data_IF_403609919680
#
_entry.id   IF_403609919680
#
_cell.length_a   1.000
_cell.length_b   1.000
_cell.length_c   1.000
_cell.angle_alpha   90.00
_cell.angle_beta   90.00
_cell.angle_gamma   90.00
#
_symmetry.space_group_name_H-M   'P 1'
#
loop_
_entity.id
_entity.type
_entity.pdbx_description
1 polymer ?
#
# COMPACT_ATOMS: atom_id res chain seq x y z
N UNK A 1 -41.59 -89.72 39.11
CA UNK A 1 -40.44 -90.08 38.27
C UNK A 1 -40.40 -88.95 37.10
N UNK A 2 -39.94 -87.75 36.99
CA UNK A 2 -39.86 -87.48 35.95
C UNK A 2 -38.84 -86.53 36.51
N UNK A 3 -37.28 -86.70 35.93
CA UNK A 3 -36.32 -85.92 36.02
C UNK A 3 -36.30 -84.17 35.36
N UNK A 4 -35.77 -83.69 36.40
CA UNK A 4 -35.61 -82.03 35.84
C UNK A 4 -34.06 -81.65 35.01
N UNK A 5 -33.96 -82.14 34.27
CA UNK A 5 -32.45 -81.75 33.38
C UNK A 5 -32.67 -79.56 33.24
N UNK A 6 -31.78 -79.47 34.00
CA UNK A 6 -31.47 -77.84 34.02
C UNK A 6 -30.34 -77.60 33.00
N UNK A 7 -30.93 -76.74 32.47
CA UNK A 7 -30.21 -76.18 31.33
C UNK A 7 -29.16 -75.34 31.94
N UNK A 8 -27.93 -75.22 32.21
CA UNK A 8 -27.04 -74.42 32.50
C UNK A 8 -26.51 -73.47 31.33
N UNK A 9 -26.65 -72.16 30.53
CA UNK A 9 -26.17 -71.50 30.06
C UNK A 9 -24.53 -71.59 30.27
N UNK A 10 -23.62 -71.16 29.19
CA UNK A 10 -22.23 -71.10 29.40
C UNK A 10 -22.39 -68.92 29.38
N UNK A 11 -22.08 -68.92 30.57
CA UNK A 11 -21.69 -67.26 30.72
C UNK A 11 -20.37 -66.49 29.91
N UNK A 12 -20.63 -66.47 28.99
CA UNK A 12 -19.23 -65.52 27.97
C UNK A 12 -19.29 -64.44 28.36
N UNK A 13 -17.77 -63.87 29.21
CA UNK A 13 -17.37 -62.35 29.05
C UNK A 13 -17.61 -61.68 28.15
N UNK A 14 -18.16 -60.30 28.20
CA UNK A 14 -18.41 -59.64 27.13
C UNK A 14 -17.20 -58.98 26.64
N UNK A 15 -16.09 -58.88 26.34
CA UNK A 15 -14.97 -58.17 26.54
C UNK A 15 -15.89 -56.62 25.41
N UNK A 16 -14.98 -56.07 26.34
CA UNK A 16 -15.85 -54.74 25.83
C UNK A 16 -14.50 -54.18 25.16
N UNK A 17 -14.59 -53.68 23.47
CA UNK A 17 -13.68 -53.27 22.65
C UNK A 17 -13.09 -51.93 23.17
N UNK A 18 -11.88 -51.70 23.27
CA UNK A 18 -10.60 -50.83 23.84
C UNK A 18 -10.40 -49.74 22.99
N UNK A 19 -11.79 -48.85 22.88
CA UNK A 19 -11.94 -48.01 21.82
C UNK A 19 -11.22 -46.82 21.97
N UNK A 20 -11.05 -46.54 23.42
CA UNK A 20 -10.07 -45.29 23.83
C UNK A 20 -8.86 -44.91 22.96
N UNK A 21 -7.84 -46.06 23.22
CA UNK A 21 -6.76 -46.27 23.25
C UNK A 21 -6.38 -45.94 21.25
N UNK A 22 -7.28 -46.41 20.48
CA UNK A 22 -7.17 -46.31 18.93
C UNK A 22 -7.80 -44.55 19.03
N UNK A 23 -8.40 -43.66 19.55
CA UNK A 23 -8.60 -42.49 19.25
C UNK A 23 -7.89 -41.88 19.40
N UNK A 24 -6.98 -41.64 20.93
CA UNK A 24 -5.26 -41.34 21.38
C UNK A 24 -4.49 -41.44 20.34
N UNK A 25 -4.29 -42.91 19.53
CA UNK A 25 -3.61 -42.79 18.56
C UNK A 25 -3.66 -42.04 17.25
N UNK A 26 -5.18 -42.02 16.82
CA UNK A 26 -5.63 -41.25 15.66
C UNK A 26 -5.59 -39.68 16.27
N UNK A 27 -6.03 -39.44 17.09
CA UNK A 27 -5.25 -37.85 17.29
C UNK A 27 -4.02 -37.91 17.53
N UNK A 28 -3.34 -38.24 18.28
CA UNK A 28 -1.81 -37.93 18.28
C UNK A 28 -1.11 -37.93 16.74
N UNK A 29 -1.58 -38.79 15.85
CA UNK A 29 -0.99 -39.36 14.65
C UNK A 29 -1.51 -37.81 13.71
N UNK A 30 -2.61 -37.47 13.86
CA UNK A 30 -3.11 -36.22 13.44
C UNK A 30 -2.79 -34.98 13.94
N UNK A 31 -2.42 -34.48 15.19
CA UNK A 31 -1.39 -33.79 16.24
C UNK A 31 -0.03 -33.57 15.22
N UNK A 32 0.67 -34.80 14.61
CA UNK A 32 2.23 -34.75 14.76
C UNK A 32 2.32 -34.58 12.99
N UNK A 33 0.93 -34.98 12.18
CA UNK A 33 0.85 -34.08 10.75
C UNK A 33 0.35 -32.99 10.59
N UNK A 34 -0.09 -32.10 11.53
CA UNK A 34 -0.62 -30.96 11.68
C UNK A 34 1.19 -29.98 11.74
N UNK A 35 1.55 -30.62 12.90
CA UNK A 35 2.74 -29.77 13.03
C UNK A 35 3.90 -29.94 12.04
N UNK A 36 3.85 -31.23 11.45
CA UNK A 36 5.14 -31.36 9.96
C UNK A 36 4.55 -30.22 9.35
N UNK A 37 2.92 -30.01 8.99
CA UNK A 37 2.61 -29.57 7.61
C UNK A 37 2.97 -28.04 7.86
N UNK A 38 2.69 -27.65 9.37
CA UNK A 38 3.28 -26.67 9.61
C UNK A 38 4.61 -26.16 9.01
N UNK A 39 5.38 -26.49 9.78
CA UNK A 39 6.99 -26.73 9.55
C UNK A 39 7.37 -26.66 8.01
N UNK A 40 6.87 -27.75 8.16
CA UNK A 40 6.70 -27.97 6.17
C UNK A 40 6.43 -26.15 5.66
N UNK A 41 5.63 -25.84 5.83
CA UNK A 41 4.96 -24.54 5.22
C UNK A 41 5.76 -23.46 5.44
N UNK A 42 5.50 -23.41 6.95
CA UNK A 42 6.86 -22.41 7.57
C UNK A 42 8.26 -22.52 6.23
N UNK A 43 8.90 -23.69 6.51
CA UNK A 43 10.14 -23.80 5.74
C UNK A 43 9.34 -23.31 4.08
N UNK A 44 8.83 -23.51 3.37
CA UNK A 44 8.62 -23.30 2.17
C UNK A 44 8.21 -22.12 2.27
N UNK A 45 7.81 -21.39 3.08
CA UNK A 45 7.45 -20.07 3.12
C UNK A 45 8.59 -19.06 2.74
N UNK A 46 9.48 -19.05 3.80
CA UNK A 46 10.77 -18.63 3.94
C UNK A 46 11.76 -18.53 2.46
N UNK A 47 11.60 -19.83 2.70
CA UNK A 47 12.18 -19.87 1.07
C UNK A 47 12.30 -19.26 0.21
N UNK A 48 10.78 -19.27 -0.48
CA UNK A 48 9.79 -18.57 -1.00
C UNK A 48 9.71 -17.06 -0.84
N UNK A 49 10.15 -16.21 0.19
CA UNK A 49 10.11 -15.17 0.49
C UNK A 49 11.71 -14.98 0.30
N UNK A 50 12.65 -15.62 0.40
CA UNK A 50 14.01 -15.16 0.46
C UNK A 50 14.42 -15.39 -1.11
N UNK A 51 13.96 -16.45 -1.99
CA UNK A 51 13.75 -16.75 -3.13
C UNK A 51 13.56 -15.16 -4.53
N UNK A 52 12.34 -14.62 -3.58
CA UNK A 52 11.70 -13.81 -4.53
C UNK A 52 12.63 -12.65 -4.10
N UNK A 53 12.86 -12.42 -2.67
CA UNK A 53 13.61 -11.13 -2.36
C UNK A 53 15.37 -10.99 -3.19
N UNK A 54 15.41 -12.34 -3.14
CA UNK A 54 17.28 -12.40 -3.90
C UNK A 54 16.80 -12.12 -5.65
N UNK A 55 15.38 -12.31 -6.37
CA UNK A 55 15.46 -11.70 -7.30
C UNK A 55 14.70 -10.62 -8.23
N UNK A 56 14.32 -9.78 -6.59
CA UNK A 56 13.78 -8.53 -7.28
C UNK A 56 15.10 -7.59 -6.80
N UNK A 57 16.16 -8.04 -6.20
CA UNK A 57 17.22 -7.21 -5.96
C UNK A 57 18.07 -7.75 -6.79
N UNK A 58 17.79 -8.66 -7.81
CA UNK A 58 19.17 -8.93 -8.82
C UNK A 58 18.32 -8.47 -9.92
N UNK A 59 17.06 -7.87 -10.08
CA UNK A 59 16.59 -7.28 -10.76
C UNK A 59 16.89 -5.47 -10.62
N UNK A 60 16.82 -5.15 -9.73
CA UNK A 60 16.97 -3.73 -9.11
C UNK A 60 18.39 -3.42 -9.60
N UNK A 61 19.20 -3.99 -9.35
CA UNK A 61 20.81 -4.15 -9.32
C UNK A 61 21.20 -3.92 -11.16
N UNK A 62 20.66 -5.13 -11.60
CA UNK A 62 20.21 -5.08 -13.08
C UNK A 62 19.88 -3.47 -13.65
N UNK A 63 18.97 -3.00 -13.49
CA UNK A 63 18.16 -1.54 -13.45
C UNK A 63 19.29 -0.68 -13.44
N UNK A 64 19.91 -0.48 -11.86
CA UNK A 64 20.84 0.57 -11.63
C UNK A 64 22.14 0.16 -12.53
N UNK A 65 22.24 -0.94 -13.21
CA UNK A 65 23.74 -0.87 -13.90
C UNK A 65 23.07 -0.43 -15.63
N UNK A 66 22.13 -0.41 -15.83
CA UNK A 66 21.45 0.20 -17.20
C UNK A 66 21.40 1.48 -17.26
N UNK A 67 20.99 2.01 -15.86
CA UNK A 67 21.41 3.43 -15.62
C UNK A 67 23.05 4.33 -15.51
N UNK A 68 23.47 3.32 -14.89
CA UNK A 68 24.82 3.85 -14.76
C UNK A 68 25.82 3.73 -15.88
N UNK A 69 25.22 2.91 -17.37
CA UNK A 69 26.25 3.09 -18.90
C UNK A 69 25.23 4.18 -19.01
N UNK A 70 23.96 4.42 -19.02
CA UNK A 70 23.33 5.71 -19.61
C UNK A 70 23.78 7.30 -18.85
N UNK A 71 23.88 6.59 -17.48
CA UNK A 71 24.76 8.09 -16.97
C UNK A 71 26.25 8.78 -17.31
N UNK A 72 27.33 7.01 -18.18
CA UNK A 72 28.38 7.45 -18.63
C UNK A 72 28.33 8.12 -19.82
N UNK A 73 27.34 7.49 -20.81
CA UNK A 73 27.42 7.98 -21.70
C UNK A 73 26.67 9.54 -21.91
N UNK A 74 26.07 9.87 -21.10
CA UNK A 74 25.93 11.34 -20.95
C UNK A 74 26.73 11.98 -19.81
N UNK A 75 28.12 11.32 -19.92
CA UNK A 75 29.14 11.79 -19.38
C UNK A 75 28.69 12.61 -17.51
N UNK A 76 27.48 12.24 -16.76
CA UNK A 76 27.35 12.28 -15.93
C UNK A 76 28.01 11.42 -14.67
N UNK A 77 29.64 11.57 -14.74
CA UNK A 77 30.00 10.22 -13.68
C UNK A 77 29.99 10.50 -12.59
N UNK A 78 29.82 11.13 -11.93
CA UNK A 78 29.24 11.19 -11.04
C UNK A 78 28.21 10.32 -10.29
N UNK A 79 27.08 10.49 -11.13
CA UNK A 79 26.04 9.82 -10.89
C UNK A 79 25.89 8.25 -11.38
N UNK A 80 26.64 7.87 -12.11
CA UNK A 80 27.29 6.78 -12.68
C UNK A 80 28.50 5.68 -11.63
N UNK A 81 29.32 6.53 -11.23
CA UNK A 81 29.83 6.20 -9.28
C UNK A 81 28.83 5.61 -8.87
N UNK A 82 27.96 6.71 -8.26
CA UNK A 82 27.29 6.38 -7.20
C UNK A 82 26.14 5.35 -7.47
N UNK A 83 25.72 4.93 -8.53
CA UNK A 83 24.95 3.85 -9.29
C UNK A 83 25.73 2.56 -8.99
N UNK A 84 27.07 2.89 -9.40
CA UNK A 84 28.00 1.42 -9.84
C UNK A 84 28.73 1.14 -8.09
N UNK A 85 28.69 2.50 -7.06
CA UNK A 85 29.14 1.67 -6.20
C UNK A 85 28.27 1.58 -4.84
N UNK A 86 26.51 1.46 -5.23
CA UNK A 86 25.44 0.88 -4.67
C UNK A 86 25.54 -0.45 -5.15
N UNK A 87 25.90 -0.83 -6.01
CA UNK A 87 25.54 -2.44 -6.95
C UNK A 87 26.77 -2.92 -5.83
N UNK A 88 28.16 -2.44 -5.96
CA UNK A 88 28.93 -3.30 -5.74
C UNK A 88 28.97 -3.57 -3.74
N UNK A 89 27.98 -2.70 -3.57
CA UNK A 89 27.65 -2.79 -1.85
C UNK A 89 26.46 -3.95 -1.63
N UNK A 90 26.04 -4.21 -2.61
CA UNK A 90 24.66 -5.04 -2.59
C UNK A 90 25.37 -6.87 -3.30
N UNK A 91 26.11 -6.64 -4.34
CA UNK A 91 26.49 -7.48 -4.80
C UNK A 91 28.08 -7.12 -5.67
N UNK A 92 28.99 -7.65 -4.47
CA UNK A 92 30.85 -7.08 -4.94
C UNK A 92 30.90 -8.12 -6.14
N UNK A 93 30.60 -9.11 -6.42
CA UNK A 93 30.38 -10.07 -7.77
C UNK A 93 29.97 -9.50 -8.84
N UNK A 94 29.22 -8.76 -8.97
CA UNK A 94 27.92 -8.09 -10.42
C UNK A 94 28.75 -8.10 -11.43
N UNK A 95 28.24 -8.63 -13.17
CA UNK A 95 29.68 -8.56 -13.69
C UNK A 95 29.38 -7.07 -14.57
N UNK A 96 30.81 -7.05 -14.50
CA UNK A 96 31.37 -5.41 -15.30
C UNK A 96 30.90 -4.19 -14.43
N UNK A 97 30.63 -4.15 -13.50
CA UNK A 97 30.26 -3.29 -12.46
C UNK A 97 31.94 -2.77 -12.08
N UNK A 98 32.93 -3.31 -11.77
CA UNK A 98 33.99 -3.13 -11.53
C UNK A 98 34.79 -2.61 -12.55
N UNK A 99 34.59 -2.73 -13.42
CA UNK A 99 35.71 -2.72 -14.85
C UNK A 99 34.90 -1.10 -15.43
N UNK A 100 33.30 -1.00 -15.10
CA UNK A 100 32.59 0.42 -15.37
C UNK A 100 33.01 1.27 -14.59
N UNK A 101 33.30 0.64 -13.08
CA UNK A 101 33.87 1.92 -12.08
C UNK A 101 34.90 2.40 -12.25
N UNK A 102 36.07 1.73 -12.81
CA UNK A 102 37.23 1.74 -12.85
C UNK A 102 37.53 2.88 -14.35
N UNK A 103 36.41 2.55 -14.89
CA UNK A 103 36.14 3.21 -16.00
C UNK A 103 35.83 4.87 -15.61
N UNK A 104 34.81 5.33 -15.24
CA UNK A 104 34.33 6.17 -14.64
C UNK A 104 35.41 6.79 -13.64
N UNK A 105 36.37 6.38 -12.80
CA UNK A 105 37.15 7.08 -11.74
C UNK A 105 38.14 7.63 -12.76
N UNK A 106 38.50 7.09 -13.98
CA UNK A 106 39.41 7.46 -14.87
C UNK A 106 38.98 8.14 -15.82
N UNK A 107 38.07 8.62 -16.34
CA UNK A 107 37.16 9.51 -16.95
C UNK A 107 37.06 11.08 -15.54
N UNK A 108 36.53 10.62 -14.54
CA UNK A 108 36.62 11.41 -13.64
C UNK A 108 37.99 12.37 -13.23
N UNK A 109 39.27 11.74 -13.33
CA UNK A 109 40.18 11.99 -13.14
C UNK A 109 41.09 12.45 -13.97
N UNK A 110 40.40 12.13 -15.73
CA UNK A 110 41.39 12.70 -16.39
C UNK A 110 41.84 14.51 -16.29
N UNK A 111 42.63 14.98 -16.06
CA UNK A 111 43.24 16.08 -16.18
C UNK A 111 42.17 16.83 -17.56
N UNK A 112 41.59 17.19 -17.15
CA UNK A 112 40.80 18.48 -18.25
C UNK A 112 42.04 19.34 -18.65
N UNK A 113 42.26 19.44 -19.88
CA UNK A 113 43.72 20.46 -20.41
C UNK A 113 43.75 21.66 -19.89
N UNK A 114 44.77 21.68 -18.51
CA UNK A 114 44.76 23.30 -18.13
C UNK A 114 45.09 24.38 -19.34
N UNK A 115 43.84 25.24 -19.49
CA UNK A 115 44.37 26.35 -20.38
C UNK A 115 44.66 26.96 -19.91
N UNK A 116 46.21 27.02 -20.22
CA UNK A 116 47.02 28.20 -19.71
C UNK A 116 46.41 29.59 -19.48
N UNK A 117 46.74 29.81 -18.34
CA UNK A 117 45.26 31.45 -18.57
C UNK A 117 46.18 32.17 -18.87
N UNK A 118 45.69 32.51 -20.28
CA UNK A 118 44.53 33.53 -21.08
C UNK A 118 44.59 34.73 -19.98
N UNK A 119 44.30 35.83 -19.70
CA UNK A 119 44.20 36.66 -18.81
C UNK A 119 42.27 36.84 -18.91
N UNK A 120 42.28 36.32 -18.11
CA UNK A 120 40.70 35.68 -17.92
C UNK A 120 39.22 36.96 -18.49
N UNK A 121 39.11 36.77 -19.14
CA UNK A 121 38.08 37.82 -19.15
C UNK A 121 37.16 37.84 -17.90
N UNK A 122 37.10 39.28 -17.95
CA UNK A 122 36.19 39.98 -16.87
C UNK A 122 34.73 38.86 -16.84
N UNK A 123 34.66 37.97 -15.85
CA UNK A 123 33.66 36.81 -16.14
C UNK A 123 32.38 38.13 -16.28
N UNK A 124 31.50 37.94 -17.96
CA UNK A 124 30.04 38.42 -18.20
C UNK A 124 29.04 38.33 -17.64
N UNK A 125 29.22 38.95 -16.52
CA UNK A 125 27.94 38.29 -15.45
C UNK A 125 26.49 38.59 -16.02
N UNK A 126 26.69 39.48 -17.13
CA UNK A 126 25.47 40.43 -18.02
C UNK A 126 24.29 39.29 -18.24
N UNK A 127 24.80 37.53 -18.44
CA UNK A 127 24.14 36.66 -19.12
C UNK A 127 23.13 36.39 -17.86
N UNK A 128 23.86 35.69 -16.64
CA UNK A 128 23.25 34.92 -15.41
C UNK A 128 22.95 36.24 -14.79
N UNK A 129 23.04 37.64 -14.41
CA UNK A 129 22.08 38.56 -13.64
C UNK A 129 20.76 38.67 -14.98
N UNK A 130 20.85 38.80 -15.74
CA UNK A 130 19.62 39.31 -16.76
C UNK A 130 19.02 37.49 -16.53
N UNK A 131 19.34 36.59 -16.61
CA UNK A 131 19.09 35.19 -16.53
C UNK A 131 18.33 35.09 -14.44
N UNK A 132 18.91 35.83 -14.09
CA UNK A 132 18.89 35.60 -12.78
C UNK A 132 17.12 36.67 -12.60
N UNK A 133 17.08 38.14 -13.54
CA UNK A 133 16.45 39.14 -12.91
C UNK A 133 14.95 38.18 -13.70
N UNK A 134 15.22 37.45 -14.69
CA UNK A 134 14.14 36.38 -15.42
C UNK A 134 13.45 35.41 -14.61
N UNK A 135 14.47 34.69 -13.72
CA UNK A 135 13.71 33.57 -12.74
C UNK A 135 13.17 34.45 -11.66
N UNK A 136 13.75 35.46 -11.38
CA UNK A 136 12.37 35.89 -10.49
C UNK A 136 10.97 36.68 -10.65
N UNK A 137 11.39 37.24 -12.00
CA UNK A 137 9.77 37.25 -12.83
C UNK A 137 9.01 36.09 -13.13
N UNK A 138 9.69 34.78 -13.65
CA UNK A 138 8.75 33.68 -13.32
C UNK A 138 8.16 33.28 -12.23
N UNK A 139 9.04 33.52 -11.22
CA UNK A 139 8.80 33.23 -9.62
C UNK A 139 7.42 33.79 -9.67
N UNK A 140 7.48 35.33 -9.33
CA UNK A 140 5.79 36.31 -9.25
C UNK A 140 5.02 35.64 -10.47
N UNK A 141 5.30 35.35 -11.17
CA UNK A 141 4.07 34.86 -11.87
C UNK A 141 3.85 33.26 -12.18
N UNK A 142 4.23 32.98 -11.08
CA UNK A 142 4.36 31.22 -10.51
C UNK A 142 4.57 30.38 -12.14
N UNK A 143 5.40 30.85 -12.77
CA UNK A 143 5.65 29.55 -14.00
C UNK A 143 7.04 29.15 -13.40
N UNK A 144 6.36 28.42 -12.62
CA UNK A 144 7.61 27.78 -11.89
C UNK A 144 8.51 26.74 -12.75
N UNK A 145 8.41 25.79 -13.76
CA UNK A 145 8.96 25.19 -15.09
C UNK A 145 9.66 26.16 -15.35
N UNK A 146 9.27 27.33 -16.18
CA UNK A 146 10.46 28.55 -16.92
C UNK A 146 11.30 28.98 -15.93
N UNK A 147 11.29 29.33 -14.47
CA UNK A 147 11.80 29.35 -13.62
C UNK A 147 13.12 28.38 -13.16
N UNK A 148 12.86 27.50 -12.83
CA UNK A 148 13.56 26.26 -12.77
C UNK A 148 14.55 26.00 -14.20
N UNK A 149 13.89 26.22 -15.45
CA UNK A 149 14.78 26.26 -16.35
C UNK A 149 15.79 27.08 -16.43
N UNK A 150 15.25 28.17 -16.28
CA UNK A 150 16.26 29.59 -15.71
C UNK A 150 16.89 29.86 -14.65
N UNK A 151 16.89 29.19 -13.65
CA UNK A 151 17.86 28.71 -12.55
C UNK A 151 19.23 27.40 -13.07
N UNK A 152 18.45 26.95 -13.90
CA UNK A 152 19.44 25.91 -14.59
C UNK A 152 20.24 26.49 -15.26
N UNK A 153 19.99 27.49 -15.91
CA UNK A 153 21.04 28.13 -17.02
C UNK A 153 21.57 29.49 -16.06
N UNK A 154 21.40 29.66 -15.00
CA UNK A 154 22.20 30.57 -14.14
C UNK A 154 23.28 29.66 -13.74
N UNK A 155 23.01 28.80 -13.65
CA UNK A 155 23.74 27.55 -13.03
C UNK A 155 25.60 26.99 -13.85
N UNK A 156 24.69 27.04 -15.21
CA UNK A 156 25.16 26.44 -16.46
C UNK A 156 26.11 27.87 -17.10
N UNK A 157 26.02 29.23 -16.64
CA UNK A 157 26.66 30.28 -16.88
C UNK A 157 27.93 30.99 -15.98
N UNK A 158 27.84 30.78 -14.65
CA UNK A 158 28.12 30.48 -13.84
C UNK A 158 27.54 30.06 -12.23
N UNK A 159 28.08 28.93 -12.03
CA UNK A 159 27.78 27.95 -10.76
C UNK A 159 27.76 28.40 -9.37
N UNK A 160 28.60 30.25 -9.53
CA UNK A 160 29.25 30.48 -7.86
C UNK A 160 28.25 31.87 -7.91
N UNK A 161 27.42 32.19 -9.56
CA UNK A 161 26.45 33.49 -9.09
C UNK A 161 25.56 33.44 -7.96
N UNK A 162 25.32 34.42 -7.05
CA UNK A 162 24.49 34.34 -5.96
C UNK A 162 23.95 32.85 -5.41
N UNK A 163 24.85 32.07 -5.07
CA UNK A 163 24.63 30.71 -4.74
C UNK A 163 23.67 30.69 -3.59
N UNK A 164 23.52 31.26 -2.39
CA UNK A 164 22.55 31.41 -1.85
C UNK A 164 21.12 31.25 -2.16
N UNK A 165 20.86 32.88 -3.05
CA UNK A 165 20.07 33.52 -3.35
C UNK A 165 18.96 32.06 -4.48
N UNK A 166 20.21 31.96 -4.71
CA UNK A 166 19.75 30.91 -6.37
C UNK A 166 19.42 29.57 -5.82
N UNK A 167 19.82 29.09 -4.90
CA UNK A 167 19.23 27.71 -4.05
C UNK A 167 18.25 27.77 -3.40
N UNK A 168 17.86 29.00 -2.80
CA UNK A 168 16.68 29.73 -2.50
C UNK A 168 15.58 29.61 -3.00
N UNK A 169 15.58 30.37 -4.33
CA UNK A 169 14.57 30.19 -5.56
C UNK A 169 14.50 28.88 -6.11
N UNK A 170 15.51 27.95 -6.13
CA UNK A 170 15.45 26.59 -6.70
C UNK A 170 14.16 25.95 -5.29
N UNK A 171 14.66 26.33 -4.18
CA UNK A 171 13.69 25.45 -3.11
C UNK A 171 12.43 25.32 -3.36
N UNK A 172 12.57 27.30 -3.65
CA UNK A 172 11.06 28.16 -3.53
C UNK A 172 9.84 27.85 -4.85
N UNK A 173 11.02 27.66 -5.73
CA UNK A 173 10.33 27.17 -7.49
C UNK A 173 9.56 25.67 -7.05
N UNK A 174 10.52 24.83 -6.55
CA UNK A 174 10.17 23.44 -6.61
C UNK A 174 8.73 22.95 -5.67
N UNK A 175 9.74 23.13 -4.84
CA UNK A 175 8.67 23.41 -3.69
C UNK A 175 6.59 23.96 -4.43
N UNK A 176 6.76 24.52 -4.69
CA UNK A 176 5.69 25.48 -5.17
C UNK A 176 4.96 24.81 -6.64
N UNK A 177 6.08 24.45 -7.01
CA UNK A 177 6.04 23.49 -8.70
C UNK A 177 4.94 22.28 -8.16
N UNK A 178 5.84 21.40 -7.03
CA UNK A 178 5.57 19.95 -5.87
C UNK A 178 3.94 20.25 -5.93
N UNK A 179 3.82 21.07 -5.23
CA UNK A 179 2.08 21.90 -4.64
C UNK A 179 1.49 21.62 -5.46
N UNK A 180 2.03 22.33 -6.50
CA UNK A 180 0.18 22.95 -7.71
C UNK A 180 0.23 21.54 -8.71
N UNK A 181 1.26 20.54 -8.92
CA UNK A 181 1.35 19.61 -9.58
C UNK A 181 0.55 18.41 -8.72
N UNK A 182 0.22 18.65 -7.30
CA UNK A 182 -0.53 17.15 -6.64
C UNK A 182 -1.66 18.04 -6.52
N UNK A 183 -2.27 19.72 -6.22
CA UNK A 183 -3.21 19.97 -5.62
C UNK A 183 -4.08 20.28 -6.92
N UNK A 184 -3.37 20.80 -7.78
CA UNK A 184 -4.17 21.33 -9.25
C UNK A 184 -4.22 20.06 -10.55
N UNK A 185 -3.15 19.20 -10.72
CA UNK A 185 -2.98 18.66 -11.52
C UNK A 185 -3.19 17.52 -11.62
N UNK A 186 -3.77 16.87 -10.05
CA UNK A 186 -3.60 15.54 -9.52
C UNK A 186 -2.01 14.83 -10.08
N UNK A 187 -1.27 15.49 -10.62
CA UNK A 187 0.05 14.67 -10.72
C UNK A 187 0.84 13.73 -9.20
N UNK A 188 0.11 13.48 -9.04
CA UNK A 188 1.31 12.77 -7.27
C UNK A 188 2.30 12.39 -7.72
N UNK A 189 3.20 11.49 -8.30
CA UNK A 189 4.04 11.75 -9.01
C UNK A 189 5.29 12.31 -9.13
N UNK A 190 4.67 13.21 -10.07
CA UNK A 190 5.45 14.94 -10.39
C UNK A 190 6.09 15.84 -9.07
N UNK A 191 4.61 15.88 -8.25
CA UNK A 191 4.67 16.04 -6.94
C UNK A 191 5.68 15.78 -6.00
N UNK A 192 5.39 14.72 -5.80
CA UNK A 192 6.42 13.75 -5.17
C UNK A 192 7.72 13.92 -5.02
N UNK A 193 8.28 14.07 -6.59
CA UNK A 193 9.59 14.10 -7.78
C UNK A 193 9.89 15.75 -6.95
N UNK A 194 9.43 16.63 -7.35
CA UNK A 194 9.56 17.86 -6.66
C UNK A 194 10.49 18.06 -5.90
N UNK A 195 8.79 18.06 -4.61
CA UNK A 195 9.54 18.01 -3.24
C UNK A 195 10.18 16.99 -2.91
N UNK A 196 11.01 16.07 -3.68
CA UNK A 196 12.58 15.81 -3.26
C UNK A 196 13.14 16.24 -3.99
N UNK A 197 13.43 16.81 -4.98
CA UNK A 197 14.23 17.92 -5.83
C UNK A 197 14.42 18.83 -4.35
N UNK A 198 13.20 19.96 -3.94
CA UNK A 198 13.23 21.07 -2.90
C UNK A 198 14.71 20.47 -2.03
N UNK A 199 14.19 19.76 -1.43
CA UNK A 199 15.12 18.85 -0.61
C UNK A 199 16.69 18.90 -0.61
N UNK A 200 16.88 18.95 -1.92
CA UNK A 200 18.32 19.49 -2.08
C UNK A 200 18.77 20.68 -1.31
N UNK A 201 17.92 21.79 -1.32
CA UNK A 201 18.37 23.13 -0.89
C UNK A 201 17.89 23.55 0.00
N UNK A 202 16.79 22.75 0.89
CA UNK A 202 16.51 22.88 2.25
C UNK A 202 15.18 21.90 2.79
N UNK A 203 14.70 21.69 3.78
CA UNK A 203 14.15 20.99 4.50
C UNK A 203 12.48 21.34 4.21
N UNK A 204 11.67 20.45 3.96
CA UNK A 204 10.71 20.86 3.65
C UNK A 204 9.91 21.28 4.50
N UNK A 205 8.95 22.40 4.13
CA UNK A 205 8.17 22.54 5.33
C UNK A 205 6.96 21.40 5.59
N UNK A 206 6.20 21.71 7.04
CA UNK A 206 4.83 20.46 7.26
C UNK A 206 3.96 20.26 6.25
N UNK A 207 3.91 21.60 5.33
CA UNK A 207 2.37 21.09 4.35
C UNK A 207 2.88 20.29 3.07
N UNK A 208 4.42 20.46 2.57
CA UNK A 208 4.91 20.15 1.89
C UNK A 208 5.31 18.57 2.02
N UNK A 209 5.55 18.22 3.01
CA UNK A 209 5.69 16.88 3.78
C UNK A 209 4.60 16.62 3.69
N UNK A 210 3.56 16.71 4.34
CA UNK A 210 2.36 16.04 4.80
C UNK A 210 1.82 15.80 3.18
N UNK A 211 1.49 16.57 2.07
CA UNK A 211 1.60 16.21 0.84
C UNK A 211 2.10 15.49 0.47
N UNK A 212 3.31 15.17 0.39
CA UNK A 212 4.40 14.09 -0.35
C UNK A 212 3.58 13.31 0.39
N UNK A 213 4.37 12.48 1.56
CA UNK A 213 3.63 11.19 2.23
C UNK A 213 2.45 11.23 1.81
N UNK A 214 1.19 12.06 2.51
CA UNK A 214 -0.40 11.92 1.31
C UNK A 214 -0.47 11.19 0.21
N UNK A 215 0.36 11.80 -0.58
CA UNK A 215 0.33 11.25 -2.02
C UNK A 215 1.03 10.17 -2.83
N UNK A 216 1.99 9.36 -1.06
CA UNK A 216 2.53 7.92 -1.20
C UNK A 216 1.60 7.31 -0.96
N UNK A 217 1.28 7.63 0.03
CA UNK A 217 -0.35 6.90 0.84
C UNK A 217 -1.18 6.37 -0.23
N UNK A 218 -1.81 7.78 -0.99
CA UNK A 218 -2.51 7.54 -2.10
C UNK A 218 -1.93 6.42 -3.31
N UNK A 219 -1.05 6.89 -3.60
CA UNK A 219 -0.51 5.69 -4.64
C UNK A 219 -0.28 4.34 -4.40
N UNK A 220 0.25 4.01 -3.08
CA UNK A 220 0.30 2.74 -2.32
C UNK A 220 -1.03 2.06 -2.44
N UNK A 221 -2.00 2.99 -1.96
CA UNK A 221 -3.54 2.50 -2.01
C UNK A 221 -4.25 2.30 -3.21
N UNK A 222 -3.71 3.14 -4.31
CA UNK A 222 -4.15 2.98 -5.75
C UNK A 222 -3.57 1.75 -5.93
N UNK A 223 -2.08 1.26 -5.93
CA UNK A 223 -1.82 -0.06 -6.38
C UNK A 223 -2.57 -1.54 -5.70
N UNK A 224 -3.27 -1.42 -4.92
CA UNK A 224 -4.10 -2.37 -4.33
C UNK A 224 -5.40 -2.52 -4.87
N UNK A 225 -5.47 -1.30 -5.98
CA UNK A 225 -7.06 -1.38 -6.50
C UNK A 225 -7.70 -2.92 -7.58
N UNK A 226 -8.33 -3.09 -7.25
CA UNK A 226 -8.98 -4.51 -7.81
C UNK A 226 -8.60 -5.65 -7.01
N UNK A 227 -7.26 -5.68 -6.13
CA UNK A 227 -6.83 -7.01 -5.70
C UNK A 227 -6.95 -6.98 -4.70
N UNK A 228 -6.65 -5.80 -3.61
CA UNK A 228 -7.04 -6.02 -2.24
C UNK A 228 -7.84 -4.87 -1.36
N UNK A 229 -8.92 -5.01 -1.25
CA UNK A 229 -10.05 -3.84 -0.88
C UNK A 229 -9.63 -3.69 -0.02
N UNK A 230 -9.23 -4.16 1.44
CA UNK A 230 -8.63 -4.10 2.78
C UNK A 230 -7.57 -3.14 2.61
N UNK A 231 -6.38 -3.85 1.80
CA UNK A 231 -5.12 -2.82 2.04
C UNK A 231 -5.44 -1.55 1.52
N UNK A 232 -6.05 -1.29 -0.09
CA UNK A 232 -6.71 -0.43 -0.32
C UNK A 232 -7.59 0.79 0.38
N UNK A 233 -8.07 0.60 1.18
CA UNK A 233 -8.78 1.17 2.52
C UNK A 233 -7.94 1.30 3.33
N UNK A 234 -7.27 0.54 3.98
CA UNK A 234 -6.16 0.77 4.98
C UNK A 234 -5.42 2.31 4.35
N UNK A 235 -4.77 2.17 3.02
CA UNK A 235 -3.69 3.56 2.88
C UNK A 235 -4.90 4.71 2.73
N UNK A 236 -5.64 4.55 2.02
CA UNK A 236 -6.79 5.47 1.41
C UNK A 236 -7.69 6.50 2.82
N UNK A 237 -7.83 5.41 3.86
CA UNK A 237 -7.95 6.01 4.96
C UNK A 237 -7.47 6.96 5.73
N UNK A 238 -5.87 6.93 5.86
CA UNK A 238 -5.05 7.61 6.09
C UNK A 238 -4.61 8.79 5.33
N UNK A 239 -5.50 8.69 4.60
CA UNK A 239 -5.20 10.37 3.47
C UNK A 239 -6.65 11.30 3.37
N UNK A 240 -7.56 10.55 3.91
CA UNK A 240 -8.96 10.82 3.76
C UNK A 240 -8.90 12.49 3.77
N UNK A 241 -8.78 12.96 4.59
CA UNK A 241 -8.51 14.43 5.05
C UNK A 241 -7.81 15.12 4.14
N UNK A 242 -6.74 14.97 3.36
CA UNK A 242 -6.15 15.74 2.44
C UNK A 242 -6.49 15.86 1.29
N UNK A 243 -7.56 15.90 0.73
CA UNK A 243 -8.46 16.47 -0.81
C UNK A 243 -7.37 15.96 -1.66
N UNK A 244 -6.63 14.96 -1.16
CA UNK A 244 -6.19 14.25 -2.71
C UNK A 244 -7.08 13.80 -3.85
N UNK A 245 -6.27 13.74 -5.15
CA UNK A 245 -6.44 13.36 -6.52
C UNK A 245 -5.43 12.62 -7.26
N UNK A 246 -5.54 11.73 -8.32
CA UNK A 246 -4.60 11.27 -9.10
C UNK A 246 -4.77 11.90 -10.45
N UNK A 247 -5.71 12.78 -10.74
CA UNK A 247 -6.16 12.85 -12.21
C UNK A 247 -7.47 12.67 -12.96
N UNK A 248 -7.86 11.46 -12.04
CA UNK A 248 -9.03 10.28 -12.43
C UNK A 248 -10.16 10.28 -11.19
N UNK A 249 -9.39 9.95 -10.45
CA UNK A 249 -10.17 9.95 -8.63
C UNK A 249 -9.96 10.69 -7.39
N UNK A 250 -10.85 11.43 -6.53
CA UNK A 250 -10.69 11.97 -5.58
C UNK A 250 -10.49 10.57 -4.27
N UNK A 251 -9.63 10.89 -3.26
CA UNK A 251 -9.44 9.33 -1.87
C UNK A 251 -11.19 9.70 -1.89
N UNK A 252 -11.99 10.63 -1.71
CA UNK A 252 -13.35 10.24 -1.13
C UNK A 252 -14.01 9.10 -2.23
N UNK A 253 -14.17 9.22 -3.44
CA UNK A 253 -14.61 8.52 -4.13
C UNK A 253 -13.87 7.42 -4.38
N UNK A 254 -12.55 6.80 -4.20
CA UNK A 254 -12.02 5.83 -3.87
C UNK A 254 -12.23 4.99 -2.41
N UNK A 255 -12.05 5.84 -1.51
CA UNK A 255 -12.86 5.26 -0.46
C UNK A 255 -13.92 4.80 -0.52
N UNK A 256 -14.91 5.40 -1.06
CA UNK A 256 -16.73 5.06 -1.31
C UNK A 256 -16.57 4.08 -2.08
N UNK A 257 -15.66 3.68 -3.12
CA UNK A 257 -16.09 2.26 -3.91
C UNK A 257 -15.23 1.17 -3.21
N UNK A 258 -13.88 1.61 -2.69
CA UNK A 258 -13.91 0.78 -1.91
C UNK A 258 -14.08 0.28 -0.07
N UNK A 259 -15.00 0.90 0.13
CA UNK A 259 -16.08 0.57 1.10
C UNK A 259 -17.00 -0.13 0.63
N UNK A 260 -17.54 -0.09 -0.85
CA UNK A 260 -18.45 -0.70 -0.81
C UNK A 260 -17.82 -2.11 -1.64
N UNK A 261 -16.86 -2.33 -2.42
CA UNK A 261 -16.37 -3.56 -2.90
C UNK A 261 -15.83 -5.03 -1.55
N UNK A 262 -15.27 -4.24 -0.71
CA UNK A 262 -14.58 -4.69 0.37
C UNK A 262 -15.58 -5.41 1.55
N UNK A 263 -17.18 -4.63 1.71
CA UNK A 263 -18.12 -5.03 1.88
C UNK A 263 -18.98 -6.24 1.42
N UNK A 264 -19.10 -6.46 -0.22
CA UNK A 264 -19.33 -7.10 -1.17
C UNK A 264 -18.49 -8.50 -0.48
N UNK A 265 -17.02 -8.35 -0.70
CA UNK A 265 -16.42 -9.69 -0.69
C UNK A 265 -16.53 -10.23 1.00
N UNK A 266 -16.86 -9.56 1.68
CA UNK A 266 -17.30 -10.04 3.57
C UNK A 266 -18.33 -10.31 3.39
N UNK A 267 -19.68 -9.89 2.47
CA UNK A 267 -21.02 -10.78 2.41
C UNK A 267 -20.59 -11.93 1.41
N UNK A 268 -19.88 -12.52 1.00
CA UNK A 268 -19.46 -13.71 0.08
C UNK A 268 -18.67 -14.16 1.17
N UNK A 269 -17.83 -14.03 2.20
CA UNK A 269 -17.24 -14.58 3.15
C UNK A 269 -17.76 -15.08 4.62
N UNK A 270 -19.48 -14.64 4.65
CA UNK A 270 -20.67 -14.42 5.54
C UNK A 270 -20.10 -13.38 6.78
N UNK A 271 -19.32 -12.94 6.53
CA UNK A 271 -19.11 -12.26 7.71
C UNK A 271 -19.73 -10.07 7.42
N UNK A 272 -21.14 -11.10 8.12
CA UNK A 272 -22.33 -10.09 7.48
C UNK A 272 -22.36 -8.93 8.27
N UNK A 273 -22.25 -8.76 9.57
CA UNK A 273 -21.99 -7.51 10.68
C UNK A 273 -20.87 -6.38 10.14
N UNK A 274 -19.62 -7.34 9.85
CA UNK A 274 -18.89 -6.19 9.27
C UNK A 274 -18.84 -5.79 7.50
N UNK A 275 -19.30 -6.38 7.22
CA UNK A 275 -20.01 -6.05 5.91
C UNK A 275 -21.08 -4.88 6.42
N UNK A 276 -21.81 -4.87 6.91
CA UNK A 276 -22.99 -3.47 7.21
C UNK A 276 -22.12 -2.38 7.83
N UNK A 277 -21.13 -2.21 8.57
CA UNK A 277 -19.89 -1.85 9.16
C UNK A 277 -19.47 -0.85 8.07
N UNK A 278 -19.09 -1.38 6.85
CA UNK A 278 -18.61 -1.01 5.85
C UNK A 278 -19.68 -0.49 4.51
N UNK A 279 -20.89 -1.10 4.65
CA UNK A 279 -21.93 0.07 4.11
C UNK A 279 -22.11 1.30 4.35
N UNK A 280 -22.10 1.05 5.72
CA UNK A 280 -22.30 2.40 6.39
C UNK A 280 -22.04 3.12 5.73
N UNK A 281 -20.43 3.05 6.25
CA UNK A 281 -19.25 4.06 5.50
C UNK A 281 -19.30 4.18 4.71
N UNK A 282 -19.88 3.57 3.58
CA UNK A 282 -19.83 3.88 2.34
C UNK A 282 -20.81 4.61 1.81
N UNK A 283 -22.17 4.76 2.52
CA UNK A 283 -23.04 5.65 2.32
C UNK A 283 -22.99 6.89 3.27
N UNK A 284 -22.03 7.05 3.98
CA UNK A 284 -21.32 8.79 4.64
C UNK A 284 -21.24 8.67 2.65
N UNK A 285 -19.84 8.76 2.50
CA UNK A 285 -19.88 9.10 1.89
C UNK A 285 -20.37 9.22 0.38
N UNK A 286 -21.52 8.66 -0.06
CA UNK A 286 -22.60 8.48 -1.24
C UNK A 286 -23.59 7.84 -0.91
N UNK A 287 -24.10 7.38 -2.24
CA UNK A 287 -25.18 6.53 -2.15
C UNK A 287 -24.69 5.07 -2.57
N UNK A 288 -25.17 3.82 -2.35
CA UNK A 288 -24.81 2.54 -3.08
C UNK A 288 -25.38 2.40 -4.32
N UNK A 289 -24.55 2.07 -5.08
CA UNK A 289 -24.93 0.86 -6.58
C UNK A 289 -25.53 -0.09 -5.88
N UNK A 290 -26.30 -0.28 -7.52
CA UNK A 290 -27.23 -1.56 -7.16
C UNK A 290 -27.14 -3.27 -6.52
N UNK A 291 -25.88 -3.02 -6.90
CA UNK A 291 -25.06 -4.19 -6.13
C UNK A 291 -24.58 -4.46 -4.52
N UNK A 292 -24.07 -3.49 -4.28
CA UNK A 292 -23.70 -2.89 -2.85
C UNK A 292 -25.13 -2.50 -1.90
N UNK A 293 -26.48 -1.88 -2.76
CA UNK A 293 -27.38 -1.71 -2.20
C UNK A 293 -28.26 -3.34 -1.49
N UNK A 294 -27.94 -4.47 -2.71
CA UNK A 294 -28.59 -5.46 -2.37
C UNK A 294 -27.89 -6.19 -1.44
N UNK A 295 -26.77 -6.43 -1.56
CA UNK A 295 -25.35 -6.80 -0.64
C UNK A 295 -25.15 -6.69 0.63
N UNK A 296 -25.85 -4.85 1.21
CA UNK A 296 -26.44 -4.61 2.30
C UNK A 296 -27.23 -5.32 3.15
N UNK A 297 -28.69 -5.09 1.81
CA UNK A 297 -29.80 -5.51 2.71
C UNK A 297 -29.94 -7.52 3.08
N UNK A 298 -28.87 -8.11 2.24
CA UNK A 298 -28.72 -9.39 2.30
C UNK A 298 -27.91 -9.27 3.78
N UNK A 299 -26.60 -8.42 3.78
CA UNK A 299 -25.91 -8.40 5.07
C UNK A 299 -26.97 -8.00 6.64
N UNK A 300 -27.48 -6.80 6.40
CA UNK A 300 -27.86 -6.60 7.06
C UNK A 300 -29.33 -7.71 7.71
N UNK A 301 -30.37 -8.36 7.01
CA UNK A 301 -31.15 -9.44 7.14
C UNK A 301 -30.06 -10.51 7.85
N UNK A 302 -29.01 -10.88 8.00
CA UNK A 302 -28.02 -12.10 8.07
C UNK A 302 -27.68 -11.41 9.75
N UNK A 303 -27.08 -10.28 9.85
CA UNK A 303 -26.56 -9.53 11.02
C UNK A 303 -27.36 -9.66 12.13
N UNK A 304 -29.00 -8.79 11.93
CA UNK A 304 -29.94 -8.48 12.85
C UNK A 304 -31.34 -9.45 12.27
N UNK A 305 -31.21 -10.87 12.15
CA UNK A 305 -32.43 -11.68 12.31
C UNK A 305 -33.31 -10.88 13.29
N UNK A 306 -34.13 -11.00 12.51
CA UNK A 306 -36.02 -10.42 13.38
C UNK A 306 -36.44 -11.54 14.30
N UNK A 307 -36.30 -10.98 15.44
CA UNK A 307 -36.39 -11.48 16.85
C UNK A 307 -38.15 -12.37 16.90
N UNK A 308 -38.09 -13.50 16.93
CA UNK A 308 -39.33 -14.02 16.83
C UNK A 308 -40.67 -13.65 17.29
N UNK A 309 -41.67 -13.25 16.85
CA UNK A 309 -42.51 -12.99 17.22
C UNK A 309 -43.46 -13.77 17.83
N UNK A 310 -43.20 -13.69 19.39
CA UNK A 310 -43.61 -14.77 20.27
C UNK A 310 -45.32 -13.94 19.87
N UNK A 311 -46.51 -14.83 19.24
CA UNK A 311 -47.71 -14.55 18.91
C UNK A 311 -48.14 -15.42 20.42
N UNK A 312 -48.88 -14.53 21.30
CA UNK A 312 -49.42 -14.88 21.99
C UNK A 312 -50.87 -15.97 22.06
N UNK A 313 -50.63 -17.64 21.67
CA UNK A 313 -51.45 -17.89 21.70
C UNK A 313 -52.51 -18.45 22.61
N UNK A 314 -53.53 -17.62 22.44
CA UNK A 314 -54.95 -17.56 23.51
C UNK A 314 -54.77 -18.86 23.54
N UNK A 315 -54.51 -19.53 24.55
CA UNK A 315 -55.55 -20.32 24.53
C UNK A 315 -56.48 -20.65 25.54
N UNK A 316 -57.59 -20.30 25.00
CA UNK A 316 -58.99 -20.30 25.35
C UNK A 316 -59.59 -21.63 26.70
N UNK A 317 -59.77 -21.24 27.23
CA UNK A 317 -59.78 -22.74 28.44
C UNK A 317 -61.44 -22.50 28.27
N UNK A 318 -61.88 -23.20 27.76
CA UNK A 318 -63.46 -23.26 27.56
C UNK A 318 -63.24 -24.38 29.41
N UNK A 319 -64.19 -23.29 30.28
CA UNK A 319 -64.43 -23.88 31.65
C UNK A 319 -65.75 -24.53 30.96
N UNK A 320 -65.68 -26.04 31.78
CA UNK A 320 -67.15 -26.46 31.52
C UNK A 320 -68.07 -26.24 32.53
N UNK A 321 -69.41 -25.32 32.02
CA UNK A 321 -70.36 -25.02 32.97
C UNK A 321 -71.08 -25.97 33.51
N UNK A 322 -71.23 -25.33 34.90
CA UNK A 322 -71.67 -26.38 36.13
C UNK A 322 -73.25 -26.59 35.55
N UNK A 323 -73.69 -28.28 35.64
CA UNK A 323 -75.35 -27.89 35.19
C UNK A 323 -76.36 -27.44 36.63
N UNK A 324 -77.34 -26.23 35.97
CA UNK A 324 -77.89 -25.54 36.83
C UNK A 324 -78.76 -27.01 37.74
N UNK A 325 -79.28 -26.51 39.10
CA UNK A 325 -80.31 -26.97 39.52
C UNK A 325 -81.41 -27.69 39.09
N UNK A 326 -81.64 -28.74 38.46
CA UNK A 326 -83.45 -28.88 38.63
C UNK A 326 -84.12 -28.73 40.01
N UNK A 327 -85.19 -27.92 39.35
CA UNK A 327 -86.21 -28.26 40.41
C UNK A 327 -87.60 -29.10 39.63
N UNK A 328 -87.78 -29.73 40.71
CA UNK A 328 -89.14 -30.78 40.72
C UNK A 328 -90.35 -29.94 41.42
N UNK A 329 -91.47 -30.28 41.12
CA UNK A 329 -92.27 -29.30 41.30
C UNK A 329 -93.58 -29.58 43.13
#
# INVERSE_FOLDING_TARGET
MSENLGNTEPNIPIRRPWRGRAFLFNALGLIIILVLAILAGYGSGISTRKSNESSNITQQLGEQFQYALVDIEFQRYENARQRLDFILAHDPNFPGVQEKLTQVLVLMNQPTPTITPSLSPTPDFTGAEQAFAQAQQQIAAQDWPGAIGTLDLIRKLDSTYKTGQVDGMYYFALRNYGYDLITKQGNLEGGIYHFTLAERFGTLDRDANGLREGSRYYLIGASFWELDWAQALAYFTQVAGYGLWDGTMTVSERLHIAYMRYADQLVEQGQYCDAVTNYDQAQVLGALDAAAQEGYERAFRECFPPTPSITPTLQITVTPGTPGPTSYP
#
